data_IF_445628992294
#
_entry.id   IF_445628992294
#
_cell.length_a   1.000
_cell.length_b   1.000
_cell.length_c   1.000
_cell.angle_alpha   90.00
_cell.angle_beta   90.00
_cell.angle_gamma   90.00
#
_symmetry.space_group_name_H-M   'P 1'
#
loop_
_entity.id
_entity.type
_entity.pdbx_description
1 polymer ?
#
# COMPACT_ATOMS: atom_id res chain seq x y z
N UNK A 1 -16.25 -56.36 9.76
CA UNK A 1 -15.64 -54.93 10.22
C UNK A 1 -16.32 -53.80 9.85
N UNK A 2 -16.26 -53.13 11.17
CA UNK A 2 -17.11 -51.98 11.23
C UNK A 2 -16.14 -50.57 10.68
N UNK A 3 -16.56 -50.12 9.70
CA UNK A 3 -16.17 -48.57 9.11
C UNK A 3 -15.82 -47.85 10.22
N UNK A 4 -14.90 -47.08 10.58
CA UNK A 4 -15.50 -46.28 12.04
C UNK A 4 -15.86 -45.14 11.34
N UNK A 5 -16.88 -45.22 12.18
CA UNK A 5 -17.83 -43.49 11.57
C UNK A 5 -16.89 -42.64 11.63
N UNK A 6 -16.28 -41.78 10.58
CA UNK A 6 -16.14 -40.70 10.79
C UNK A 6 -16.65 -39.51 11.88
N UNK A 7 -16.07 -38.59 12.81
CA UNK A 7 -16.25 -38.14 14.03
C UNK A 7 -16.38 -37.08 13.28
N UNK A 8 -17.53 -36.66 12.66
CA UNK A 8 -17.67 -35.17 11.58
C UNK A 8 -18.08 -34.32 12.65
N UNK A 9 -17.37 -32.97 12.87
CA UNK A 9 -17.22 -31.95 13.31
C UNK A 9 -18.73 -31.33 13.35
N UNK A 10 -19.58 -31.04 14.01
CA UNK A 10 -20.90 -30.48 14.24
C UNK A 10 -20.48 -29.32 13.48
N UNK A 11 -20.93 -29.13 11.91
CA UNK A 11 -20.93 -27.45 11.68
C UNK A 11 -22.11 -27.16 11.95
N UNK A 12 -21.82 -25.92 12.81
CA UNK A 12 -23.16 -25.53 13.41
C UNK A 12 -23.77 -24.15 12.45
N UNK A 13 -24.90 -23.90 12.19
CA UNK A 13 -25.38 -22.65 11.28
C UNK A 13 -25.20 -21.56 11.83
N UNK A 14 -24.63 -20.42 10.91
CA UNK A 14 -24.45 -19.23 11.95
C UNK A 14 -25.56 -18.50 12.19
N UNK A 15 -25.60 -18.26 13.38
CA UNK A 15 -26.77 -17.60 14.00
C UNK A 15 -26.91 -15.90 13.41
N UNK A 16 -27.93 -15.48 13.01
CA UNK A 16 -28.57 -14.30 12.94
C UNK A 16 -29.25 -13.49 14.06
N UNK A 17 -27.89 -12.67 14.56
CA UNK A 17 -28.38 -11.82 15.95
C UNK A 17 -28.59 -10.01 16.00
N UNK A 18 -28.79 -10.22 14.82
CA UNK A 18 -28.02 -8.56 14.91
C UNK A 18 -28.90 -8.23 13.35
N UNK A 19 -29.66 -7.12 12.93
CA UNK A 19 -31.03 -6.30 11.94
C UNK A 19 -29.74 -5.11 11.09
N UNK A 20 -28.40 -4.43 11.61
CA UNK A 20 -28.00 -3.85 10.94
C UNK A 20 -26.66 -4.52 9.74
N UNK A 21 -26.55 -3.44 9.35
CA UNK A 21 -25.88 -3.84 7.90
C UNK A 21 -24.65 -4.69 8.37
N UNK A 22 -24.07 -4.41 9.34
CA UNK A 22 -22.05 -4.94 9.62
C UNK A 22 -22.94 -6.76 9.69
N UNK A 23 -23.73 -6.48 10.78
CA UNK A 23 -24.36 -7.67 11.18
C UNK A 23 -24.79 -9.09 10.18
N UNK A 24 -25.36 -7.92 9.19
CA UNK A 24 -26.34 -8.67 8.13
C UNK A 24 -25.08 -9.17 7.21
N UNK A 25 -24.15 -8.71 6.91
CA UNK A 25 -23.01 -9.04 6.05
C UNK A 25 -22.13 -10.24 6.55
N UNK A 26 -21.76 -10.18 7.86
CA UNK A 26 -20.97 -10.74 8.71
C UNK A 26 -21.59 -12.09 8.32
N UNK A 27 -22.83 -12.32 9.23
CA UNK A 27 -23.58 -13.42 9.11
C UNK A 27 -24.13 -14.18 7.77
N UNK A 28 -24.06 -12.78 6.35
CA UNK A 28 -24.40 -13.53 5.00
C UNK A 28 -22.72 -14.23 4.53
N UNK A 29 -21.78 -13.65 5.21
CA UNK A 29 -20.51 -14.51 4.93
C UNK A 29 -20.68 -15.82 5.10
N UNK A 30 -20.82 -15.40 6.83
CA UNK A 30 -20.78 -17.41 7.96
C UNK A 30 -22.09 -18.02 7.31
N UNK A 31 -22.53 -17.60 6.56
CA UNK A 31 -23.88 -18.51 6.31
C UNK A 31 -23.25 -19.21 4.89
N UNK A 32 -22.51 -18.43 3.80
CA UNK A 32 -21.76 -19.06 2.50
C UNK A 32 -20.82 -20.25 2.99
N UNK A 33 -19.79 -19.53 4.20
CA UNK A 33 -18.58 -21.07 4.37
C UNK A 33 -19.36 -21.82 5.07
N UNK A 34 -20.39 -22.40 5.67
CA UNK A 34 -21.00 -22.84 6.61
C UNK A 34 -22.06 -23.64 5.40
N UNK A 35 -22.48 -23.47 4.47
CA UNK A 35 -23.16 -24.21 3.16
C UNK A 35 -22.17 -24.68 2.19
N UNK A 36 -21.16 -23.50 2.23
CA UNK A 36 -19.64 -24.55 1.69
C UNK A 36 -18.99 -25.75 2.23
N UNK A 37 -19.05 -25.63 3.55
CA UNK A 37 -18.56 -26.48 4.04
C UNK A 37 -19.53 -27.76 4.80
N UNK A 38 -20.84 -27.57 4.21
CA UNK A 38 -21.82 -28.80 4.69
C UNK A 38 -21.63 -29.38 2.85
N UNK A 39 -21.63 -28.69 1.95
CA UNK A 39 -21.59 -29.32 0.83
C UNK A 39 -20.41 -30.31 0.58
N UNK A 40 -19.16 -29.59 0.85
CA UNK A 40 -18.01 -30.50 1.02
C UNK A 40 -18.32 -32.08 1.98
N UNK A 41 -18.57 -32.07 2.97
CA UNK A 41 -19.34 -33.04 3.47
C UNK A 41 -20.27 -34.06 3.07
N UNK A 42 -21.03 -33.12 2.00
CA UNK A 42 -22.17 -34.43 1.29
C UNK A 42 -21.19 -35.11 0.35
N UNK A 43 -20.18 -34.49 -0.35
CA UNK A 43 -19.38 -34.73 -1.19
C UNK A 43 -18.45 -35.99 -0.75
N UNK A 44 -17.55 -35.88 0.24
CA UNK A 44 -17.22 -37.55 0.79
C UNK A 44 -18.09 -38.51 1.71
N UNK A 45 -19.26 -37.86 2.26
CA UNK A 45 -20.05 -38.72 3.10
C UNK A 45 -21.09 -39.28 2.10
N UNK A 46 -21.50 -38.94 0.86
CA UNK A 46 -22.62 -38.72 0.33
C UNK A 46 -24.23 -38.79 0.63
N UNK A 47 -24.38 -38.08 1.82
CA UNK A 47 -25.41 -37.36 2.18
C UNK A 47 -26.43 -36.49 1.51
N UNK A 48 -27.37 -36.31 1.47
CA UNK A 48 -28.54 -35.39 0.31
C UNK A 48 -27.82 -33.96 1.45
N UNK A 49 -27.55 -33.17 0.24
CA UNK A 49 -27.41 -31.37 0.99
C UNK A 49 -28.80 -31.05 1.66
N UNK A 50 -29.68 -31.28 0.68
CA UNK A 50 -31.21 -30.49 1.66
C UNK A 50 -30.85 -31.30 2.75
N UNK A 51 -30.80 -31.93 2.69
CA UNK A 51 -31.54 -32.63 4.02
C UNK A 51 -30.14 -32.17 5.49
N UNK A 52 -29.34 -31.99 5.27
CA UNK A 52 -28.23 -32.03 6.19
C UNK A 52 -28.13 -30.35 6.33
N UNK A 53 -28.52 -29.85 5.10
CA UNK A 53 -28.42 -28.16 5.57
C UNK A 53 -29.42 -27.99 6.58
N UNK A 54 -29.14 -27.54 7.82
CA UNK A 54 -29.82 -26.45 8.66
C UNK A 54 -30.41 -25.13 7.76
N UNK A 55 -31.89 -24.94 8.29
CA UNK A 55 -32.99 -23.52 7.97
C UNK A 55 -32.23 -22.33 8.48
N UNK A 56 -32.70 -21.49 7.77
CA UNK A 56 -32.13 -20.09 8.07
C UNK A 56 -33.39 -19.68 9.48
N UNK A 57 -34.13 -19.76 8.86
CA UNK A 57 -35.42 -19.85 10.85
C UNK A 57 -35.08 -20.14 11.91
N UNK A 58 -34.18 -21.69 11.75
CA UNK A 58 -33.97 -22.02 13.35
C UNK A 58 -32.72 -21.39 13.82
N UNK A 59 -32.11 -20.83 13.02
CA UNK A 59 -31.21 -19.99 13.37
C UNK A 59 -31.04 -18.68 13.60
N UNK A 60 -32.31 -17.75 13.60
CA UNK A 60 -32.35 -16.35 14.09
C UNK A 60 -32.60 -16.65 15.12
N UNK A 61 -31.96 -15.70 15.99
CA UNK A 61 -32.72 -15.07 17.37
C UNK A 61 -34.12 -15.07 17.43
N UNK A 62 -34.50 -15.22 18.33
CA UNK A 62 -35.98 -15.55 18.83
C UNK A 62 -36.45 -14.03 18.82
N UNK A 63 -35.41 -13.26 19.60
CA UNK A 63 -35.90 -11.61 19.82
C UNK A 63 -36.44 -11.06 18.24
N UNK A 64 -35.32 -11.25 17.52
CA UNK A 64 -35.09 -10.77 16.57
C UNK A 64 -36.00 -11.81 15.21
N UNK A 65 -36.42 -12.51 15.69
CA UNK A 65 -37.20 -13.46 14.71
C UNK A 65 -38.80 -12.48 14.67
N UNK A 66 -39.36 -12.33 16.02
CA UNK A 66 -40.39 -11.85 16.37
C UNK A 66 -40.83 -10.55 16.09
N UNK A 67 -39.76 -10.02 15.84
CA UNK A 67 -39.16 -8.52 15.53
C UNK A 67 -39.18 -8.48 14.07
N UNK A 68 -39.08 -9.59 12.74
CA UNK A 68 -38.93 -9.58 11.79
C UNK A 68 -40.48 -9.72 11.22
N UNK A 69 -41.04 -10.78 11.91
CA UNK A 69 -42.38 -11.79 11.77
C UNK A 69 -43.47 -10.17 12.04
N UNK A 70 -43.19 -9.25 12.73
CA UNK A 70 -43.96 -8.17 12.89
C UNK A 70 -43.96 -7.33 11.92
N UNK A 71 -42.89 -6.53 11.81
CA UNK A 71 -42.19 -5.39 11.45
C UNK A 71 -41.80 -5.42 9.95
N UNK A 72 -40.78 -6.32 9.63
CA UNK A 72 -40.77 -6.52 8.45
C UNK A 72 -41.36 -7.21 7.23
N UNK A 73 -41.65 -8.36 7.78
CA UNK A 73 -42.20 -9.58 6.88
C UNK A 73 -43.44 -9.77 6.85
N UNK A 74 -43.83 -8.85 7.87
CA UNK A 74 -45.72 -9.26 8.15
C UNK A 74 -46.31 -10.14 8.02
N UNK A 75 -46.11 -11.24 8.25
CA UNK A 75 -46.83 -12.74 8.20
C UNK A 75 -46.53 -13.59 9.55
N UNK A 76 -47.43 -14.33 9.76
CA UNK A 76 -47.27 -15.10 10.98
C UNK A 76 -46.21 -15.70 10.92
N UNK A 77 -45.85 -16.34 12.49
CA UNK A 77 -44.51 -16.95 12.72
C UNK A 77 -44.39 -18.40 12.02
N UNK A 78 -45.87 -18.96 11.54
CA UNK A 78 -45.70 -20.38 10.75
C UNK A 78 -45.26 -20.26 9.22
N UNK A 79 -45.60 -19.29 8.61
CA UNK A 79 -45.81 -18.62 7.05
C UNK A 79 -44.24 -18.28 6.77
N UNK A 80 -44.28 -17.81 7.59
CA UNK A 80 -42.53 -17.33 7.43
C UNK A 80 -41.66 -18.53 6.66
N UNK A 81 -40.80 -18.40 5.86
CA UNK A 81 -39.68 -19.66 5.22
C UNK A 81 -38.51 -18.76 5.25
N UNK A 82 -37.58 -19.79 5.32
CA UNK A 82 -36.08 -19.03 4.33
C UNK A 82 -35.92 -18.16 3.63
N UNK A 83 -37.04 -18.68 2.90
CA UNK A 83 -37.41 -17.65 1.69
C UNK A 83 -37.42 -16.00 2.19
N UNK A 84 -38.49 -15.68 3.02
CA UNK A 84 -38.97 -14.67 2.91
C UNK A 84 -37.75 -13.92 3.93
N UNK A 85 -36.90 -14.58 5.00
CA UNK A 85 -36.16 -14.39 5.58
C UNK A 85 -34.57 -13.95 4.56
N UNK A 86 -34.72 -14.83 4.24
CA UNK A 86 -33.42 -14.37 2.70
C UNK A 86 -33.64 -12.89 2.04
N UNK A 87 -34.96 -13.22 1.18
CA UNK A 87 -35.37 -11.61 0.50
C UNK A 87 -35.44 -10.75 1.63
N UNK A 88 -35.43 -10.61 2.75
CA UNK A 88 -35.45 -9.17 3.54
C UNK A 88 -34.14 -9.28 3.63
N UNK A 89 -33.44 -10.21 4.17
CA UNK A 89 -31.89 -9.84 4.76
C UNK A 89 -31.43 -8.91 2.98
N UNK A 90 -32.07 -9.51 2.08
CA UNK A 90 -31.17 -9.26 0.66
C UNK A 90 -31.74 -7.89 0.06
N UNK A 91 -32.95 -7.88 0.35
CA UNK A 91 -33.44 -5.98 -0.15
C UNK A 91 -32.92 -5.12 1.46
N UNK A 92 -32.48 -5.12 2.87
CA UNK A 92 -32.12 -4.46 3.77
C UNK A 92 -30.76 -4.50 3.39
N UNK A 93 -29.95 -4.99 2.82
CA UNK A 93 -28.57 -5.15 1.80
C UNK A 93 -28.57 -4.24 1.08
N UNK A 94 -29.25 -4.02 0.28
CA UNK A 94 -29.76 -3.29 -0.95
C UNK A 94 -30.16 -1.81 -0.85
N UNK A 95 -31.34 -1.82 -0.26
CA UNK A 95 -31.71 -0.49 0.25
C UNK A 95 -30.83 0.49 1.06
N UNK A 96 -30.10 -0.09 2.24
CA UNK A 96 -28.95 0.98 2.65
C UNK A 96 -28.13 0.82 1.97
N UNK A 97 -28.07 0.83 0.91
CA UNK A 97 -26.93 0.93 -0.22
C UNK A 97 -27.32 2.28 -0.68
N UNK A 98 -28.63 2.78 -0.80
CA UNK A 98 -29.29 4.18 -1.65
C UNK A 98 -28.77 5.43 -0.67
N UNK A 99 -28.69 5.01 0.07
CA UNK A 99 -28.27 6.46 1.47
C UNK A 99 -25.80 6.36 1.11
N UNK A 100 -25.60 5.61 0.46
CA UNK A 100 -24.11 5.86 0.71
C UNK A 100 -23.62 5.64 -0.94
N UNK A 101 -24.77 5.34 -1.78
CA UNK A 101 -24.52 5.44 -3.16
C UNK A 101 -24.42 7.22 -3.27
N UNK A 102 -24.83 8.07 -2.67
CA UNK A 102 -24.44 9.40 -2.50
C UNK A 102 -22.92 9.89 -2.27
N UNK A 103 -22.34 9.00 -1.94
CA UNK A 103 -21.07 9.43 -1.80
C UNK A 103 -19.86 7.92 -1.42
N UNK A 104 -19.68 7.30 -2.29
CA UNK A 104 -18.64 6.11 -2.49
C UNK A 104 -16.98 6.48 -1.84
N UNK A 105 -16.59 8.01 -2.17
CA UNK A 105 -14.97 8.41 -2.19
C UNK A 105 -15.33 8.63 -0.75
N UNK A 106 -16.08 9.75 -0.05
CA UNK A 106 -16.43 9.43 1.50
C UNK A 106 -16.04 8.23 2.46
N UNK A 107 -16.83 7.34 2.14
CA UNK A 107 -16.45 5.75 2.55
C UNK A 107 -15.24 5.35 2.09
N UNK A 108 -14.50 5.25 1.26
CA UNK A 108 -13.24 4.75 1.00
C UNK A 108 -12.13 5.78 1.75
N UNK A 109 -12.26 7.12 1.90
CA UNK A 109 -11.17 8.09 2.50
C UNK A 109 -11.26 7.70 4.03
N UNK A 110 -12.48 7.01 4.41
CA UNK A 110 -12.83 7.05 5.90
C UNK A 110 -12.24 5.54 6.56
N UNK A 111 -12.25 4.50 5.76
CA UNK A 111 -12.45 3.09 6.11
C UNK A 111 -11.20 2.32 5.42
N UNK A 112 -10.90 2.92 4.27
CA UNK A 112 -9.94 2.71 3.29
C UNK A 112 -8.27 2.84 3.96
N UNK A 113 -7.21 2.25 4.80
CA UNK A 113 -6.71 2.79 4.79
C UNK A 113 -5.27 1.70 4.86
N UNK A 114 -4.12 1.54 4.63
CA UNK A 114 -2.90 1.13 4.30
C UNK A 114 -2.25 1.11 6.09
N UNK A 115 -2.54 -0.15 6.88
CA UNK A 115 -1.63 -0.02 8.19
C UNK A 115 -0.64 -0.02 8.43
N UNK A 116 0.00 0.95 8.67
CA UNK A 116 1.89 0.77 8.61
C UNK A 116 2.38 0.84 9.75
N UNK A 117 1.86 0.08 10.65
CA UNK A 117 2.39 -1.00 12.10
C UNK A 117 2.85 -1.95 11.83
N UNK A 118 2.06 -2.81 10.49
CA UNK A 118 2.24 -3.68 10.34
C UNK A 118 4.13 -3.76 9.21
N UNK A 119 5.31 -4.24 9.95
CA UNK A 119 6.26 -4.45 9.62
C UNK A 119 6.77 -4.90 8.28
N UNK A 120 6.17 -6.22 7.98
CA UNK A 120 6.00 -7.04 7.14
C UNK A 120 4.88 -6.63 5.62
N UNK A 121 6.10 -6.17 4.76
CA UNK A 121 5.42 -5.15 3.44
C UNK A 121 4.37 -6.39 2.82
N UNK A 122 4.66 -7.72 2.35
CA UNK A 122 4.02 -8.15 1.77
C UNK A 122 2.38 -8.09 2.50
N UNK A 123 2.65 -8.46 3.75
CA UNK A 123 1.46 -8.71 4.32
C UNK A 123 0.99 -7.47 4.77
N UNK A 124 1.18 -6.06 4.81
CA UNK A 124 0.70 -4.93 4.38
C UNK A 124 0.01 -4.31 3.50
N UNK A 125 0.75 -4.97 2.08
CA UNK A 125 -0.37 -4.65 0.68
C UNK A 125 -1.29 -5.58 0.82
N UNK A 126 -1.17 -6.70 1.12
CA UNK A 126 -1.80 -7.91 0.94
C UNK A 126 -3.01 -7.58 2.01
N UNK A 127 -2.90 -7.09 3.36
CA UNK A 127 -4.17 -6.65 4.11
C UNK A 127 -5.24 -5.55 3.21
N UNK A 128 -4.14 -4.53 2.97
CA UNK A 128 -4.48 -3.59 2.24
C UNK A 128 -5.60 -3.85 1.19
N UNK A 129 -5.19 -4.58 0.17
CA UNK A 129 -6.00 -4.98 -0.68
C UNK A 129 -7.13 -5.71 -0.15
N UNK A 130 -7.56 -6.39 0.93
CA UNK A 130 -8.07 -7.86 1.37
C UNK A 130 -9.28 -6.42 2.00
N UNK A 131 -8.86 -5.47 2.51
CA UNK A 131 -9.49 -4.56 2.99
C UNK A 131 -10.56 -3.89 2.58
N UNK A 132 -9.79 -3.11 1.03
CA UNK A 132 -10.70 -3.13 -0.21
C UNK A 132 -12.05 -3.55 -0.25
N UNK A 133 -11.59 -5.21 -0.70
CA UNK A 133 -12.25 -6.15 -1.35
C UNK A 133 -13.49 -6.08 0.09
N UNK A 134 -13.48 -5.91 1.25
CA UNK A 134 -14.34 -6.36 2.22
C UNK A 134 -15.43 -4.99 2.07
N UNK A 135 -14.97 -3.81 2.15
CA UNK A 135 -15.54 -2.91 2.40
C UNK A 135 -16.46 -2.52 0.81
N UNK A 136 -16.34 -2.93 0.09
CA UNK A 136 -17.16 -3.31 -1.48
C UNK A 136 -17.70 -4.55 -0.81
N UNK A 137 -17.71 -5.40 -0.11
CA UNK A 137 -19.15 -6.24 0.50
C UNK A 137 -19.30 -6.27 1.12
N UNK A 138 -19.36 -5.23 2.32
CA UNK A 138 -19.86 -4.73 3.21
C UNK A 138 -20.56 -3.59 2.87
N UNK A 139 -20.60 -3.15 1.88
CA UNK A 139 -21.33 -1.80 1.55
C UNK A 139 -21.72 -2.16 0.06
N UNK A 140 -22.38 -3.64 -0.67
CA UNK A 140 -22.91 -3.78 -1.54
C UNK A 140 -22.62 -3.31 -2.63
N UNK A 141 -20.90 -3.05 -3.17
CA UNK A 141 -20.58 -2.13 -4.37
C UNK A 141 -20.32 -2.99 -5.25
N UNK A 142 -20.41 -4.37 -5.11
CA UNK A 142 -20.19 -5.17 -5.92
C UNK A 142 -20.89 -4.80 -7.23
N UNK A 143 -22.19 -4.52 -7.80
CA UNK A 143 -22.13 -4.02 -8.97
C UNK A 143 -21.61 -3.15 -9.44
N UNK A 144 -21.01 -1.85 -8.99
CA UNK A 144 -20.19 -0.67 -9.57
C UNK A 144 -18.94 -0.98 -9.14
N UNK A 145 -18.06 -1.68 -8.50
CA UNK A 145 -16.96 -1.73 -8.03
C UNK A 145 -16.75 -3.72 -7.66
N UNK A 146 -17.36 -4.52 -8.07
CA UNK A 146 -17.27 -5.77 -7.99
C UNK A 146 -16.18 -6.48 -9.35
N UNK A 147 -15.48 -7.43 -8.66
CA UNK A 147 -14.59 -8.11 -10.28
C UNK A 147 -15.71 -9.13 -10.97
N UNK A 148 -16.52 -9.72 -10.16
CA UNK A 148 -17.25 -10.60 -11.80
C UNK A 148 -18.54 -9.82 -11.70
N UNK A 149 -18.78 -9.69 -13.02
CA UNK A 149 -20.50 -9.37 -13.80
C UNK A 149 -21.03 -10.53 -13.39
N UNK A 150 -21.75 -10.85 -12.24
CA UNK A 150 -22.90 -11.56 -11.92
C UNK A 150 -24.16 -11.07 -13.11
N UNK A 151 -23.66 -11.63 -14.09
CA UNK A 151 -24.54 -11.97 -15.71
C UNK A 151 -24.62 -10.91 -16.04
N UNK A 152 -23.78 -10.03 -16.20
CA UNK A 152 -23.38 -8.79 -17.89
C UNK A 152 -22.66 -8.34 -18.44
N UNK A 153 -22.16 -9.15 -19.32
CA UNK A 153 -21.00 -8.73 -20.37
C UNK A 153 -19.62 -9.10 -20.51
N UNK A 154 -19.18 -8.79 -21.13
CA UNK A 154 -17.57 -9.47 -21.48
C UNK A 154 -17.09 -9.16 -20.92
N UNK A 155 -15.27 -9.25 -20.70
CA UNK A 155 -14.52 -8.40 -19.72
C UNK A 155 -13.64 -7.35 -20.99
N UNK A 156 -14.53 -7.40 -21.98
CA UNK A 156 -14.46 -6.32 -23.35
C UNK A 156 -15.42 -5.28 -22.91
N UNK A 157 -16.82 -5.29 -21.98
CA UNK A 157 -17.33 -4.46 -22.29
C UNK A 157 -16.89 -2.91 -21.15
N UNK A 158 -17.27 -1.95 -22.31
CA UNK A 158 -16.78 -0.30 -21.65
C UNK A 158 -17.07 -0.27 -19.93
N UNK A 159 -17.77 -0.92 -19.90
CA UNK A 159 -18.61 -0.42 -18.09
C UNK A 159 -17.00 -1.64 -17.42
N UNK A 160 -17.28 -2.27 -17.89
CA UNK A 160 -16.09 -3.38 -17.21
C UNK A 160 -15.08 -2.63 -17.10
N UNK A 161 -14.31 -2.31 -18.17
CA UNK A 161 -13.02 -1.30 -18.01
C UNK A 161 -13.06 0.16 -17.06
N UNK A 162 -14.36 1.10 -17.24
CA UNK A 162 -14.57 2.11 -16.46
C UNK A 162 -14.47 1.53 -15.06
N UNK A 163 -15.41 0.57 -14.36
CA UNK A 163 -15.40 0.33 -12.96
C UNK A 163 -14.11 -0.27 -12.95
N UNK A 164 -13.14 -1.24 -13.60
CA UNK A 164 -11.93 -1.79 -13.36
C UNK A 164 -11.12 -0.13 -12.83
N UNK A 165 -11.20 0.61 -13.95
CA UNK A 165 -10.29 2.16 -13.57
C UNK A 165 -10.83 3.02 -12.08
N UNK A 166 -12.18 2.67 -12.00
CA UNK A 166 -12.42 3.09 -10.88
C UNK A 166 -11.81 2.50 -9.53
N UNK A 167 -11.92 0.99 -9.42
CA UNK A 167 -11.09 0.53 -8.65
C UNK A 167 -10.20 0.88 -8.53
N UNK A 168 -9.15 0.91 -9.65
CA UNK A 168 -7.51 1.42 -9.37
C UNK A 168 -7.03 2.89 -8.84
N UNK A 169 -7.96 3.58 -9.11
CA UNK A 169 -8.31 5.07 -8.54
C UNK A 169 -8.19 4.91 -6.96
N UNK A 170 -9.28 4.12 -6.42
CA UNK A 170 -9.69 3.93 -5.12
C UNK A 170 -8.75 3.47 -4.17
N UNK A 171 -8.11 2.13 -5.03
CA UNK A 171 -6.64 1.70 -3.81
C UNK A 171 -5.66 2.81 -4.16
N UNK A 172 -5.09 3.46 -5.36
CA UNK A 172 -3.71 4.55 -5.48
C UNK A 172 -4.29 5.25 -4.44
N UNK A 173 -5.50 6.41 -4.84
CA UNK A 173 -5.66 7.41 -4.26
C UNK A 173 -5.57 6.98 -2.70
N UNK A 174 -5.75 6.16 -2.07
CA UNK A 174 -5.89 5.90 -0.91
C UNK A 174 -4.47 4.43 0.00
N UNK A 175 -3.03 5.22 -1.04
CA UNK A 175 -2.18 4.60 -0.38
C UNK A 175 -1.44 5.23 0.46
N UNK A 176 -0.70 4.44 0.98
CA UNK A 176 0.21 4.87 2.09
C UNK A 176 1.38 4.11 2.42
N UNK A 177 3.03 4.78 1.97
CA UNK A 177 2.97 6.01 2.76
C UNK A 177 2.63 7.01 1.33
N UNK A 178 2.97 8.14 1.64
CA UNK A 178 1.97 9.34 0.69
C UNK A 178 3.33 9.19 -1.00
N UNK A 179 4.53 8.91 -0.13
CA UNK A 179 5.98 8.56 -1.54
C UNK A 179 4.98 7.44 -2.23
N UNK A 180 5.02 6.61 -1.63
CA UNK A 180 4.54 5.41 -2.82
C UNK A 180 3.41 5.76 -3.36
N UNK A 181 2.23 6.24 -3.30
CA UNK A 181 1.30 6.64 -3.73
C UNK A 181 1.35 7.86 -5.01
N UNK A 182 2.32 8.78 -5.03
CA UNK A 182 2.33 9.36 -5.78
C UNK A 182 3.50 8.76 -7.20
N UNK A 183 4.46 7.51 -6.36
CA UNK A 183 5.02 6.84 -7.86
C UNK A 183 4.58 5.97 -8.25
N UNK A 184 3.15 5.31 -7.70
CA UNK A 184 2.15 4.72 -8.48
C UNK A 184 1.34 5.72 -9.52
N UNK A 185 0.63 6.22 -8.66
CA UNK A 185 -0.10 7.75 -9.65
C UNK A 185 1.44 7.78 -10.88
N UNK A 186 2.28 8.04 -10.58
CA UNK A 186 3.17 8.61 -12.04
C UNK A 186 3.46 7.64 -12.53
N UNK A 187 3.82 6.12 -12.66
CA UNK A 187 4.06 5.17 -13.16
C UNK A 187 2.54 4.98 -14.01
N UNK A 188 1.35 4.90 -13.33
CA UNK A 188 0.22 4.48 -14.00
C UNK A 188 -0.51 6.25 -15.24
N UNK A 189 0.66 6.78 -15.17
CA UNK A 189 0.71 7.76 -16.21
C UNK A 189 1.19 7.86 -17.77
N UNK A 190 2.08 6.85 -17.48
CA UNK A 190 3.31 6.60 -18.47
C UNK A 190 2.02 5.33 -19.29
N UNK A 191 2.04 5.78 -20.82
CA UNK A 191 1.70 4.58 -21.42
C UNK A 191 2.27 3.06 -21.54
N UNK A 192 3.21 2.77 -20.83
CA UNK A 192 3.92 1.04 -20.54
C UNK A 192 2.75 0.71 -19.50
N UNK A 193 2.52 1.40 -18.14
CA UNK A 193 2.04 0.99 -17.41
C UNK A 193 0.45 1.35 -17.23
N UNK A 194 -0.63 1.77 -18.58
CA UNK A 194 -1.49 1.75 -18.58
C UNK A 194 -2.49 0.98 -18.53
N UNK A 195 -2.18 0.13 -19.09
CA UNK A 195 -3.06 -1.76 -19.11
C UNK A 195 -3.29 -2.12 -17.61
N UNK A 196 -2.21 -2.11 -16.20
CA UNK A 196 -2.07 -2.22 -15.28
C UNK A 196 -3.32 -1.45 -14.57
N UNK A 197 -4.24 -0.18 -15.22
CA UNK A 197 -5.35 0.69 -14.75
C UNK A 197 -6.30 -0.35 -14.96
N UNK A 198 -6.61 -1.28 -15.43
CA UNK A 198 -7.58 -2.33 -16.02
C UNK A 198 -7.82 -3.99 -15.03
N UNK A 199 -6.47 -4.04 -14.30
CA UNK A 199 -5.74 -5.36 -13.86
C UNK A 199 -5.71 -5.05 -12.87
N UNK A 200 -6.76 -5.88 -11.73
CA UNK A 200 -6.08 -5.62 -9.56
C UNK A 200 -4.89 -6.30 -9.77
N UNK A 201 -4.85 -7.60 -10.85
CA UNK A 201 -3.41 -8.11 -10.30
C UNK A 201 -2.62 -7.83 -10.27
N UNK A 202 -2.15 -6.93 -11.67
CA UNK A 202 -0.70 -5.92 -12.01
C UNK A 202 -0.68 -5.07 -10.97
N UNK A 203 -1.91 -4.35 -10.59
CA UNK A 203 -1.58 -3.22 -9.78
C UNK A 203 -1.01 -3.52 -8.53
N UNK A 204 -1.69 -4.96 -8.11
CA UNK A 204 -1.13 -5.35 -6.69
C UNK A 204 0.57 -5.42 -6.49
N UNK A 205 0.77 -6.50 -7.95
CA UNK A 205 2.02 -6.97 -7.64
C UNK A 205 3.56 -5.50 -7.66
N UNK A 206 2.52 -4.60 -8.89
CA UNK A 206 3.45 -2.98 -8.97
C UNK A 206 3.60 -2.26 -7.39
N UNK A 207 1.98 -2.44 -6.94
CA UNK A 207 2.38 -1.73 -5.53
C UNK A 207 3.02 -2.57 -4.10
N UNK A 208 2.99 -3.74 -4.65
CA UNK A 208 4.23 -4.71 -3.55
C UNK A 208 5.66 -4.55 -3.81
N UNK A 209 6.15 -4.44 -5.36
CA UNK A 209 7.41 -4.28 -5.90
C UNK A 209 8.10 -2.98 -4.90
N UNK A 210 7.27 -2.28 -5.45
CA UNK A 210 7.43 -0.44 -5.12
C UNK A 210 7.54 -0.49 -3.57
N UNK A 211 6.75 -0.84 -3.00
CA UNK A 211 6.63 -0.68 -1.23
C UNK A 211 7.72 -1.10 -0.87
N UNK A 212 8.29 -2.66 -1.73
CA UNK A 212 9.42 -3.32 -0.70
C UNK A 212 10.67 -2.61 -1.18
N UNK A 213 10.86 -2.25 -2.07
CA UNK A 213 12.19 -1.32 -2.91
C UNK A 213 11.94 -0.05 -1.76
N UNK A 214 10.80 0.54 -1.71
CA UNK A 214 10.87 1.88 -0.51
C UNK A 214 11.14 1.15 0.83
N UNK A 215 11.12 0.11 1.23
CA UNK A 215 11.52 -0.62 2.10
C UNK A 215 12.57 -0.39 2.14
N UNK A 216 13.75 -1.16 0.99
CA UNK A 216 15.10 -1.41 1.31
C UNK A 216 15.25 -0.21 1.30
N UNK A 217 15.59 1.03 0.44
CA UNK A 217 15.93 2.05 0.77
C UNK A 217 15.99 2.57 2.07
N UNK A 218 14.68 2.73 3.01
CA UNK A 218 14.49 3.18 4.03
C UNK A 218 15.43 2.39 4.85
N UNK A 219 15.16 1.26 4.91
CA UNK A 219 16.49 0.43 5.74
C UNK A 219 18.07 0.86 5.52
N UNK A 220 18.29 0.74 4.43
CA UNK A 220 19.57 1.12 3.72
C UNK A 220 20.36 2.44 4.67
N UNK A 221 19.20 3.55 4.62
CA UNK A 221 20.04 5.21 4.95
C UNK A 221 19.58 5.24 6.23
N UNK A 222 18.86 4.56 7.16
CA UNK A 222 18.81 4.48 8.64
C UNK A 222 20.04 3.45 9.18
N UNK A 223 20.60 2.45 8.37
CA UNK A 223 22.11 1.75 8.65
C UNK A 223 22.96 2.65 8.38
N UNK A 224 23.02 3.52 7.38
CA UNK A 224 23.64 4.58 7.30
C UNK A 224 24.09 5.58 7.77
N UNK A 225 22.83 6.18 8.96
CA UNK A 225 22.90 6.73 9.99
C UNK A 225 23.49 6.45 11.31
N UNK A 226 22.99 5.03 11.40
CA UNK A 226 23.81 5.25 12.99
C UNK A 226 25.37 4.30 12.41
N UNK A 227 25.77 4.31 11.44
CA UNK A 227 27.04 4.34 11.20
C UNK A 227 27.71 5.23 11.45
N UNK A 228 26.93 6.52 10.86
CA UNK A 228 27.92 7.71 11.02
C UNK A 228 27.58 7.99 12.90
N UNK A 229 26.51 7.83 13.66
CA UNK A 229 26.87 8.00 14.88
C UNK A 229 27.62 7.44 15.57
N UNK A 230 27.58 6.05 15.21
CA UNK A 230 28.84 5.52 15.83
C UNK A 230 30.37 5.82 16.19
N UNK A 231 30.49 6.34 14.98
CA UNK A 231 31.97 6.92 14.54
C UNK A 231 32.19 8.35 15.41
N UNK A 232 30.86 8.98 15.88
CA UNK A 232 30.92 9.89 16.70
C UNK A 232 31.43 9.95 17.91
N UNK A 233 30.77 8.70 18.16
CA UNK A 233 30.94 8.58 20.01
C UNK A 233 32.30 7.71 20.14
N UNK A 234 33.06 7.14 19.46
CA UNK A 234 34.42 6.59 19.69
C UNK A 234 35.37 7.33 19.77
N UNK A 235 35.52 8.79 19.65
CA UNK A 235 36.54 9.78 20.13
C UNK A 235 37.16 10.34 21.12
N UNK A 236 35.91 10.29 21.90
CA UNK A 236 36.19 10.23 23.45
C UNK A 236 36.38 9.72 24.58
N UNK A 237 36.97 8.65 24.02
CA UNK A 237 37.40 7.37 25.36
C UNK A 237 38.83 6.87 24.79
N UNK A 238 39.55 8.21 24.90
CA UNK A 238 41.11 8.10 24.95
C UNK A 238 41.78 9.02 25.71
N UNK A 239 41.45 9.49 26.92
CA UNK A 239 43.12 9.71 27.97
C UNK A 239 42.15 10.05 29.12
N UNK A 240 42.46 8.82 30.01
CA UNK A 240 42.97 9.07 31.01
C UNK A 240 43.97 8.16 32.02
N UNK A 241 44.71 8.88 32.23
CA UNK A 241 46.21 8.08 33.19
C UNK A 241 46.88 9.71 34.09
N UNK A 242 46.66 10.04 35.27
CA UNK A 242 47.68 10.35 35.81
C UNK A 242 47.45 11.88 36.82
N UNK A 243 46.86 11.36 37.60
CA UNK A 243 47.40 12.08 39.28
C UNK A 243 47.10 13.44 39.63
N UNK A 244 46.73 14.09 40.97
CA UNK A 244 46.21 15.05 42.00
C UNK A 244 47.56 16.02 41.29
N UNK A 245 46.51 17.33 42.06
CA UNK A 245 47.40 18.73 42.59
C UNK A 245 46.14 19.91 42.81
N UNK A 246 45.91 20.08 44.17
CA UNK A 246 45.15 21.45 44.57
C UNK A 246 46.00 22.53 43.95
N UNK A 247 45.10 24.04 43.44
CA UNK A 247 43.69 24.27 44.26
C UNK A 247 43.29 26.02 43.97
N UNK A 248 42.05 25.85 43.73
CA UNK A 248 41.38 27.62 43.63
C UNK A 248 41.63 28.56 43.12
N UNK A 249 40.96 29.34 42.00
CA UNK A 249 40.00 29.97 42.12
C UNK A 249 39.60 30.62 40.90
N UNK A 250 37.98 30.72 40.89
CA UNK A 250 36.93 31.36 40.06
C UNK A 250 36.86 31.51 38.70
N UNK A 251 35.90 31.53 38.03
CA UNK A 251 34.94 32.34 37.41
C UNK A 251 35.08 31.28 35.96
N UNK A 252 33.06 31.86 35.95
CA UNK A 252 32.03 31.03 35.15
C UNK A 252 32.63 31.45 33.48
N UNK A 253 32.73 30.45 32.62
CA UNK A 253 32.18 30.36 31.37
C UNK A 253 32.11 28.48 30.76
N UNK A 254 31.40 28.01 29.95
CA UNK A 254 31.21 26.72 29.49
C UNK A 254 32.55 27.02 28.53
N UNK A 255 32.83 25.99 27.61
CA UNK A 255 33.98 25.85 26.80
C UNK A 255 33.12 25.40 25.59
N UNK A 256 32.55 26.62 25.10
CA UNK A 256 32.37 26.10 23.47
C UNK A 256 33.01 25.73 22.45
N UNK A 257 32.89 24.50 22.60
CA UNK A 257 33.29 22.95 21.31
C UNK A 257 34.20 24.22 19.92
N UNK A 258 35.30 24.43 19.66
CA UNK A 258 35.49 25.26 18.60
C UNK A 258 35.37 23.89 17.02
N UNK A 259 34.69 24.96 16.42
CA UNK A 259 34.86 24.49 15.25
C UNK A 259 35.84 24.08 14.26
N UNK A 260 36.21 23.08 13.84
CA UNK A 260 37.14 23.10 12.70
C UNK A 260 36.80 23.90 11.36
N UNK A 261 38.30 24.38 11.56
CA UNK A 261 38.39 25.41 10.43
C UNK A 261 37.78 24.61 8.87
N UNK A 262 37.38 25.53 7.95
CA UNK A 262 36.78 25.34 6.37
C UNK A 262 38.04 24.48 5.82
N UNK A 263 38.22 23.59 5.22
CA UNK A 263 39.00 22.80 4.46
C UNK A 263 39.33 23.58 3.27
N UNK A 264 38.84 24.69 3.11
CA UNK A 264 38.87 25.78 1.87
C UNK A 264 39.94 26.77 1.90
N UNK A 265 40.13 26.99 3.58
CA UNK A 265 40.88 28.04 3.75
C UNK A 265 39.97 29.06 4.00
N UNK A 266 40.59 30.43 5.00
CA UNK A 266 40.11 31.42 5.24
C UNK A 266 39.34 32.14 3.86
N UNK A 267 38.18 32.51 3.78
CA UNK A 267 36.94 33.51 2.92
C UNK A 267 38.42 34.47 2.41
N UNK A 268 39.29 35.06 3.39
CA UNK A 268 39.99 36.36 2.55
C UNK A 268 41.61 36.19 2.49
N UNK A 269 42.24 35.25 3.54
CA UNK A 269 43.57 35.49 3.24
C UNK A 269 44.08 33.95 3.06
N UNK A 270 43.08 33.28 2.67
CA UNK A 270 42.85 31.35 2.33
C UNK A 270 43.81 30.50 3.69
N UNK A 271 44.16 31.91 4.51
CA UNK A 271 45.08 30.80 5.78
C UNK A 271 43.89 29.86 6.52
N UNK A 272 44.27 28.85 7.41
CA UNK A 272 43.86 27.74 8.05
C UNK A 272 42.69 28.11 9.24
N UNK A 273 42.27 29.28 9.10
CA UNK A 273 40.96 30.07 10.31
C UNK A 273 39.83 30.35 9.84
N UNK A 274 39.28 30.51 10.52
CA UNK A 274 37.85 31.30 10.15
C UNK A 274 37.90 32.39 9.97
N UNK A 275 36.98 33.27 8.95
CA UNK A 275 36.93 34.44 8.66
C UNK A 275 36.84 35.48 9.54
N UNK A 276 35.90 34.98 10.56
CA UNK A 276 35.54 35.73 11.73
C UNK A 276 37.21 35.87 12.72
N UNK A 277 38.45 35.30 12.64
CA UNK A 277 39.45 35.24 13.23
C UNK A 277 40.55 35.27 12.38
N UNK A 278 40.47 35.85 11.04
CA UNK A 278 41.14 36.72 10.07
C UNK A 278 42.01 37.77 10.72
N UNK A 279 43.53 37.83 11.10
CA UNK A 279 44.69 38.41 11.43
C UNK A 279 44.87 39.67 10.35
N UNK A 280 44.44 39.18 8.97
CA UNK A 280 44.71 39.57 8.37
C UNK A 280 43.53 40.77 7.77
N UNK A 281 42.58 41.06 8.20
CA UNK A 281 41.33 41.25 7.46
C UNK A 281 40.72 42.23 8.44
N UNK A 282 40.22 43.49 8.52
CA UNK A 282 39.77 44.42 9.41
C UNK A 282 38.06 43.95 9.38
N UNK A 283 37.59 44.46 10.96
CA UNK A 283 35.86 43.66 10.55
C UNK A 283 35.35 44.60 9.35
N UNK A 284 35.01 45.37 8.68
CA UNK A 284 34.61 45.93 7.86
C UNK A 284 34.64 45.04 6.38
N UNK A 285 36.19 44.45 6.46
CA UNK A 285 36.55 43.47 5.10
C UNK A 285 35.87 41.88 5.41
N UNK A 286 35.44 41.60 7.11
CA UNK A 286 35.07 40.78 7.37
C UNK A 286 33.48 40.74 7.19
N UNK A 287 32.97 41.75 7.04
CA UNK A 287 31.51 42.04 6.37
C UNK A 287 31.07 41.99 5.28
N UNK A 288 32.04 42.80 4.43
CA UNK A 288 32.30 42.58 3.23
C UNK A 288 32.01 41.36 2.22
N UNK A 289 32.93 40.47 3.04
CA UNK A 289 32.78 39.03 2.14
C UNK A 289 31.40 38.30 2.92
N UNK A 290 31.34 38.42 3.70
CA UNK A 290 29.71 38.11 4.52
C UNK A 290 28.60 38.54 3.35
N UNK A 291 28.80 39.47 2.80
CA UNK A 291 27.75 40.20 2.49
C UNK A 291 27.47 39.92 0.27
N UNK A 292 28.64 39.28 0.23
CA UNK A 292 28.85 39.24 -1.57
C UNK A 292 28.45 37.81 -2.02
N UNK A 293 28.03 36.84 -0.67
CA UNK A 293 27.69 35.73 -0.82
C UNK A 293 26.49 35.07 -1.34
N UNK A 294 25.46 35.99 -1.43
CA UNK A 294 23.68 35.67 -1.24
C UNK A 294 23.70 35.22 -2.72
N UNK A 295 24.93 35.92 -3.78
CA UNK A 295 24.58 35.81 -5.27
C UNK A 295 25.00 34.49 -6.25
N UNK A 296 25.90 34.20 -5.21
CA UNK A 296 26.76 32.97 -6.07
C UNK A 296 26.54 31.70 -5.98
N UNK A 297 25.74 31.17 -4.82
CA UNK A 297 24.93 30.37 -4.60
C UNK A 297 23.60 29.75 -5.18
N UNK A 298 23.15 30.71 -5.75
CA UNK A 298 22.00 30.43 -6.66
C UNK A 298 22.09 30.44 -7.95
N UNK A 299 22.83 30.44 -8.66
CA UNK A 299 23.70 30.26 -9.59
C UNK A 299 23.87 28.71 -9.83
N UNK A 300 24.89 27.98 -8.77
CA UNK A 300 25.00 26.65 -8.43
C UNK A 300 24.37 25.91 -8.83
N UNK A 301 22.89 26.40 -8.21
CA UNK A 301 22.00 25.29 -8.33
C UNK A 301 21.07 25.05 -9.12
N UNK A 302 21.33 26.32 -10.39
CA UNK A 302 20.68 25.91 -11.83
C UNK A 302 21.39 25.12 -12.28
N UNK A 303 22.63 24.88 -12.41
CA UNK A 303 23.91 23.96 -13.29
C UNK A 303 23.31 22.50 -13.34
N UNK A 304 23.27 22.21 -11.52
CA UNK A 304 23.06 21.22 -11.46
C UNK A 304 21.80 20.30 -11.81
N UNK A 305 20.84 21.45 -12.62
CA UNK A 305 19.84 20.75 -13.65
C UNK A 305 19.73 20.17 -14.62
N UNK A 306 20.73 20.65 -15.69
CA UNK A 306 21.26 20.61 -16.81
C UNK A 306 21.63 19.08 -16.63
N UNK A 307 21.42 18.32 -17.77
CA UNK A 307 22.28 17.29 -17.73
C UNK A 307 23.78 17.83 -18.54
N UNK A 308 24.98 16.96 -18.20
CA UNK A 308 26.00 17.07 -18.91
C UNK A 308 26.17 16.05 -20.08
N UNK A 309 26.32 16.77 -21.21
CA UNK A 309 26.98 15.87 -22.74
C UNK A 309 27.42 14.74 -22.72
N UNK A 310 27.90 14.42 -21.38
CA UNK A 310 28.31 12.92 -21.35
C UNK A 310 27.51 11.99 -21.28
N UNK A 311 26.14 12.28 -20.70
CA UNK A 311 25.24 11.54 -20.60
C UNK A 311 24.60 10.91 -21.81
N UNK A 312 24.42 11.73 -22.83
CA UNK A 312 23.77 11.46 -23.80
C UNK A 312 24.25 10.56 -24.76
N UNK A 313 25.83 10.02 -24.84
CA UNK A 313 26.44 9.24 -25.48
C UNK A 313 26.35 7.47 -24.94
N UNK A 314 26.10 7.90 -23.53
CA UNK A 314 26.17 6.32 -23.15
C UNK A 314 24.55 5.91 -23.30
N UNK A 315 23.56 7.09 -23.66
CA UNK A 315 22.11 6.57 -23.81
C UNK A 315 22.20 6.35 -25.55
N UNK A 316 22.70 6.95 -26.17
CA UNK A 316 23.15 6.87 -27.77
C UNK A 316 23.24 5.47 -28.26
N UNK A 317 24.92 4.88 -27.52
CA UNK A 317 24.89 3.88 -28.58
C UNK A 317 24.87 2.99 -27.34
N UNK A 318 23.97 2.76 -26.29
CA UNK A 318 23.16 1.51 -25.69
C UNK A 318 21.79 1.37 -26.71
N UNK A 319 20.90 2.17 -26.85
CA UNK A 319 19.87 2.44 -28.31
C UNK A 319 20.33 1.66 -29.45
N UNK A 320 21.36 2.02 -29.98
CA UNK A 320 21.94 1.48 -31.50
C UNK A 320 22.50 -0.11 -31.30
N UNK A 321 22.86 -0.49 -30.05
CA UNK A 321 22.91 -2.12 -29.71
C UNK A 321 21.79 -2.82 -29.93
N UNK A 322 20.73 -2.14 -29.30
CA UNK A 322 19.78 -2.81 -29.49
C UNK A 322 18.81 -2.42 -30.28
N UNK A 323 19.17 -2.02 -31.32
CA UNK A 323 18.24 -1.83 -32.71
C UNK A 323 19.39 -2.99 -33.93
N UNK A 324 20.48 -3.18 -33.25
CA UNK A 324 21.16 -4.04 -34.28
C UNK A 324 20.64 -5.33 -33.63
N UNK A 325 20.26 -5.72 -32.89
CA UNK A 325 19.99 -7.32 -32.17
C UNK A 325 18.65 -7.51 -32.80
N UNK A 326 18.10 -6.59 -32.40
CA UNK A 326 16.48 -6.74 -33.21
C UNK A 326 16.41 -6.77 -34.55
N UNK A 327 17.23 -6.67 -35.39
CA UNK A 327 17.32 -6.64 -36.64
C UNK A 327 18.20 -7.28 -37.75
N UNK A 328 19.01 -8.24 -36.30
CA UNK A 328 20.06 -9.63 -36.71
C UNK A 328 18.52 -10.94 -36.44
N UNK A 329 17.73 -10.39 -35.48
CA UNK A 329 16.53 -11.42 -34.99
C UNK A 329 15.37 -11.47 -36.44
N UNK A 330 15.06 -10.77 -36.72
CA UNK A 330 13.88 -10.35 -38.11
C UNK A 330 14.71 -10.81 -39.15
N UNK A 331 15.60 -10.59 -39.54
CA UNK A 331 16.59 -11.07 -40.91
C UNK A 331 16.77 -12.71 -40.68
N UNK A 332 16.83 -13.64 -39.30
CA UNK A 332 16.90 -14.92 -39.28
C UNK A 332 15.85 -15.70 -39.28
N UNK A 333 14.74 -14.88 -38.91
CA UNK A 333 12.93 -15.36 -39.28
C UNK A 333 12.24 -15.63 -40.66
N UNK A 334 13.31 -14.39 -41.50
CA UNK A 334 12.37 -14.13 -42.65
C UNK A 334 13.40 -14.94 -43.88
N UNK A 335 14.31 -15.68 -43.89
CA UNK A 335 14.80 -16.57 -44.82
C UNK A 335 15.28 -17.83 -44.64
N UNK A 336 15.00 -18.50 -43.21
CA UNK A 336 14.84 -19.48 -42.80
C UNK A 336 14.08 -20.66 -43.42
N UNK A 337 12.55 -20.38 -44.44
CA UNK A 337 11.98 -20.84 -44.65
C UNK A 337 12.06 -20.98 -46.52
N UNK A 338 13.05 -21.29 -46.66
CA UNK A 338 13.11 -21.38 -48.56
C UNK A 338 14.27 -22.26 -48.87
N UNK A 339 14.09 -23.82 -48.92
CA UNK A 339 15.26 -24.54 -49.29
C UNK A 339 15.06 -25.80 -48.62
N UNK A 340 14.84 -27.24 -49.15
CA UNK A 340 14.83 -27.81 -50.39
C UNK A 340 14.20 -29.03 -50.50
N UNK A 341 14.06 -29.40 -51.44
CA UNK A 341 13.30 -30.36 -52.28
C UNK A 341 12.24 -31.97 -51.64
#
# INVERSE_FOLDING_TARGET
MTVPQPIFEIVAPPRLEGWDQASLIKWRRARAQYEESVRERCQWSGEDYQRVVRGIRTAVDPDLFEFLANYEIGKNEKDITDKDILAKVKERCETMNSEYLANPSALFAQKLRMDLSVNDVPDRVAKYFRLFERIIAENGFQENLGRENLGRGSATDDNYVARMKQRTKILVDHLAPTMLREEIKGMLELVKYRHIRINDQLLYKLVLERAELQQLFYNRFKHQQKKSQRYSSDDTQHTHAGSAGEQAASASSQPTQKRPPPRTGCFHCKGEHWLKECPTATQAEKDAVRTQKPKVWKAKRAVVRQPTQETTEVELNAAANTKVLEEEEYTYSKYGMQGAP
#
